data_IF_208199543782
#
_entry.id   IF_208199543782
#
_cell.length_a   1.000
_cell.length_b   1.000
_cell.length_c   1.000
_cell.angle_alpha   90.00
_cell.angle_beta   90.00
_cell.angle_gamma   90.00
#
_symmetry.space_group_name_H-M   'P 1'
#
loop_
_entity.id
_entity.type
_entity.pdbx_description
1 polymer ?
#
# COMPACT_ATOMS: atom_id res chain seq x y z
N UNK A 1 -29.59 23.57 -9.08
CA UNK A 1 -29.31 21.82 -8.18
C UNK A 1 -28.98 20.74 -8.51
N UNK A 2 -28.04 21.19 -10.07
CA UNK A 2 -27.72 19.49 -10.76
C UNK A 2 -26.10 19.48 -10.74
N UNK A 3 -25.17 20.06 -9.76
CA UNK A 3 -23.58 19.79 -10.09
C UNK A 3 -23.16 18.68 -8.42
N UNK A 4 -24.10 17.97 -8.05
CA UNK A 4 -23.80 16.59 -7.25
C UNK A 4 -23.21 16.18 -8.01
N UNK A 5 -23.83 15.60 -9.17
CA UNK A 5 -23.64 14.37 -9.75
C UNK A 5 -21.88 14.23 -10.22
N UNK A 6 -21.82 15.49 -11.45
CA UNK A 6 -20.02 15.85 -11.74
C UNK A 6 -19.41 15.63 -10.51
N UNK A 7 -19.51 16.60 -9.20
CA UNK A 7 -18.78 16.30 -8.47
C UNK A 7 -18.52 14.95 -7.66
N UNK A 8 -19.60 14.18 -7.25
CA UNK A 8 -19.63 13.19 -6.62
C UNK A 8 -18.87 11.61 -7.55
N UNK A 9 -18.85 12.02 -9.20
CA UNK A 9 -18.09 10.78 -9.82
C UNK A 9 -16.58 11.67 -9.53
N UNK A 10 -16.24 13.04 -9.42
CA UNK A 10 -14.64 13.23 -9.53
C UNK A 10 -14.31 12.99 -7.74
N UNK A 11 -15.21 13.42 -6.98
CA UNK A 11 -14.28 12.53 -5.65
C UNK A 11 -14.19 11.13 -5.83
N UNK A 12 -15.61 10.57 -6.36
CA UNK A 12 -14.85 9.01 -6.32
C UNK A 12 -14.10 8.28 -7.38
N UNK A 13 -13.86 9.30 -8.68
CA UNK A 13 -12.40 9.10 -9.52
C UNK A 13 -11.28 8.75 -8.21
N UNK A 14 -11.35 10.14 -7.57
CA UNK A 14 -9.73 10.62 -7.02
C UNK A 14 -9.58 9.88 -5.56
N UNK A 15 -10.36 9.16 -5.08
CA UNK A 15 -10.43 8.16 -3.78
C UNK A 15 -10.21 6.99 -4.83
N UNK A 16 -10.85 6.19 -5.67
CA UNK A 16 -10.15 5.08 -6.51
C UNK A 16 -8.85 5.09 -7.22
N UNK A 17 -8.46 6.11 -7.31
CA UNK A 17 -7.37 6.31 -8.15
C UNK A 17 -6.38 6.19 -6.97
N UNK A 18 -6.30 7.34 -5.88
CA UNK A 18 -6.11 7.16 -4.17
C UNK A 18 -5.49 5.71 -4.00
N UNK A 19 -6.58 4.85 -4.11
CA UNK A 19 -6.53 3.47 -3.49
C UNK A 19 -5.91 2.55 -4.27
N UNK A 20 -6.13 3.13 -5.76
CA UNK A 20 -5.31 2.07 -7.12
C UNK A 20 -3.74 2.29 -6.88
N UNK A 21 -3.26 3.59 -6.44
CA UNK A 21 -2.08 3.82 -6.21
C UNK A 21 -1.56 3.29 -5.28
N UNK A 22 -2.14 3.18 -3.83
CA UNK A 22 -2.05 2.69 -2.77
C UNK A 22 -1.71 0.87 -2.72
N UNK A 23 -2.63 0.54 -3.07
CA UNK A 23 -2.75 -0.85 -3.55
C UNK A 23 -1.05 -1.52 -4.09
N UNK A 24 -1.07 -0.65 -5.26
CA UNK A 24 0.12 -0.74 -6.42
C UNK A 24 1.29 -0.62 -5.13
N UNK A 25 1.49 0.33 -4.10
CA UNK A 25 2.94 -0.01 -3.43
C UNK A 25 3.54 -0.97 -3.05
N UNK A 26 4.77 -1.72 -2.95
CA UNK A 26 5.36 -2.83 -3.28
C UNK A 26 5.29 -3.12 -1.41
N UNK A 27 4.15 -3.40 -1.14
CA UNK A 27 4.19 -3.53 0.15
C UNK A 27 3.28 -5.11 -0.10
N UNK A 28 3.93 -5.58 0.88
CA UNK A 28 3.14 -7.64 0.51
C UNK A 28 2.02 -7.62 1.14
N UNK A 29 0.99 -6.83 1.88
CA UNK A 29 -0.42 -7.40 2.43
C UNK A 29 -0.94 -6.35 1.52
N UNK A 30 -0.57 -5.63 -0.04
CA UNK A 30 -1.27 -4.91 -0.63
C UNK A 30 -0.91 -5.65 -2.10
N UNK A 31 -2.00 -5.47 -2.97
CA UNK A 31 -1.94 -6.26 -4.44
C UNK A 31 -0.22 -6.34 -5.11
N UNK A 32 0.20 -4.72 -5.18
CA UNK A 32 1.33 -4.44 -5.43
C UNK A 32 3.08 -4.87 -5.14
N UNK A 33 2.47 -6.15 -3.64
CA UNK A 33 3.86 -6.99 -3.43
C UNK A 33 3.51 -8.16 -3.78
N UNK A 34 2.40 -8.52 -4.50
CA UNK A 34 2.32 -10.11 -5.27
C UNK A 34 2.71 -9.50 -6.43
N UNK A 35 2.61 -8.39 -7.19
CA UNK A 35 3.02 -8.00 -8.33
C UNK A 35 4.69 -7.98 -8.44
N UNK A 36 5.44 -7.06 -7.45
CA UNK A 36 6.66 -7.40 -7.34
C UNK A 36 7.40 -9.11 -6.96
N UNK A 37 6.53 -9.45 -6.47
CA UNK A 37 7.02 -10.89 -6.18
C UNK A 37 6.70 -12.20 -7.26
N UNK A 38 5.71 -11.71 -8.36
CA UNK A 38 5.67 -12.26 -9.44
C UNK A 38 6.70 -11.63 -10.98
N UNK A 39 6.92 -10.33 -11.03
CA UNK A 39 7.84 -9.90 -11.26
C UNK A 39 9.20 -10.57 -11.03
N UNK A 40 10.03 -10.95 -9.48
CA UNK A 40 10.95 -11.46 -9.27
C UNK A 40 11.25 -12.95 -9.77
N UNK A 41 9.93 -13.66 -9.75
CA UNK A 41 9.61 -15.35 -10.39
C UNK A 41 10.18 -14.88 -11.85
N UNK A 42 9.88 -13.87 -12.17
CA UNK A 42 9.80 -13.56 -13.90
C UNK A 42 11.07 -13.45 -14.33
N UNK A 43 11.74 -12.66 -13.78
CA UNK A 43 13.63 -12.07 -13.24
C UNK A 43 13.92 -13.86 -13.33
N UNK A 44 13.93 -14.39 -12.29
CA UNK A 44 14.83 -15.52 -12.06
C UNK A 44 14.17 -16.62 -12.11
N UNK A 45 13.26 -16.92 -12.99
CA UNK A 45 12.31 -18.37 -14.51
C UNK A 45 12.51 -19.02 -13.31
N UNK A 46 11.94 -19.25 -11.73
CA UNK A 46 12.03 -20.17 -11.36
C UNK A 46 10.79 -19.70 -10.24
N UNK A 47 9.82 -20.67 -9.81
CA UNK A 47 8.92 -20.24 -8.63
C UNK A 47 9.71 -20.07 -7.22
N UNK A 48 9.63 -18.63 -7.02
CA UNK A 48 9.92 -18.10 -5.55
C UNK A 48 9.08 -19.19 -4.48
N UNK A 49 10.75 -19.24 -3.55
CA UNK A 49 9.74 -20.77 -2.67
C UNK A 49 9.46 -19.95 -1.65
N UNK A 50 8.53 -20.90 -0.85
CA UNK A 50 7.46 -20.42 0.09
C UNK A 50 8.46 -20.27 0.97
N UNK A 51 9.63 -20.27 1.82
CA UNK A 51 10.01 -19.62 2.96
C UNK A 51 10.35 -18.00 2.02
N UNK A 52 10.83 -17.96 0.69
CA UNK A 52 10.79 -16.49 0.30
C UNK A 52 9.77 -16.08 0.24
N UNK A 53 8.19 -16.07 0.25
CA UNK A 53 6.94 -15.69 0.23
C UNK A 53 6.96 -15.30 1.88
N UNK A 54 6.93 -16.49 2.77
CA UNK A 54 6.68 -16.19 4.16
C UNK A 54 7.65 -14.89 4.46
N UNK A 55 9.01 -15.06 4.08
CA UNK A 55 9.86 -13.90 4.63
C UNK A 55 9.29 -12.62 4.08
N UNK A 56 9.27 -12.56 2.58
CA UNK A 56 8.59 -11.19 1.92
C UNK A 56 7.45 -10.72 3.14
N UNK A 57 6.45 -11.75 3.01
CA UNK A 57 5.35 -11.29 3.85
C UNK A 57 5.53 -10.71 5.37
N UNK A 58 6.66 -11.49 6.18
CA UNK A 58 6.99 -10.75 7.16
C UNK A 58 7.90 -9.37 7.25
N UNK A 59 9.15 -9.55 5.77
CA UNK A 59 9.40 -8.09 5.55
C UNK A 59 8.62 -6.85 5.80
N UNK A 60 7.34 -7.25 4.80
CA UNK A 60 6.32 -6.40 4.24
C UNK A 60 5.10 -6.15 5.72
N UNK A 61 5.21 -6.83 6.22
CA UNK A 61 4.18 -6.16 7.76
C UNK A 61 4.83 -5.74 8.42
N UNK A 62 6.52 -5.67 8.89
CA UNK A 62 7.42 -5.27 9.89
C UNK A 62 7.41 -3.81 9.19
N UNK A 63 7.81 -3.40 8.05
CA UNK A 63 7.53 -1.92 7.45
C UNK A 63 6.16 -1.54 7.07
N UNK A 64 5.26 -2.13 6.75
CA UNK A 64 3.91 -1.06 7.39
C UNK A 64 3.54 -1.19 8.74
N UNK A 65 4.26 -2.20 10.05
CA UNK A 65 3.82 -1.67 11.28
C UNK A 65 4.81 -0.38 11.64
N UNK A 66 6.62 -0.19 10.51
CA UNK A 66 7.15 0.67 10.92
C UNK A 66 6.52 1.78 10.75
N UNK A 67 5.95 1.98 9.09
CA UNK A 67 5.24 3.30 8.97
C UNK A 67 4.19 3.53 9.41
N UNK A 68 3.02 2.37 9.95
CA UNK A 68 1.86 3.41 11.30
C UNK A 68 2.65 3.80 12.23
N UNK A 69 4.06 3.19 12.99
CA UNK A 69 4.44 3.89 14.36
C UNK A 69 4.25 5.09 13.80
N UNK A 70 5.55 4.97 12.96
CA UNK A 70 5.87 6.58 12.26
C UNK A 70 4.88 7.54 12.19
N UNK A 71 3.92 7.14 11.23
CA UNK A 71 2.68 8.12 11.06
C UNK A 71 1.66 8.46 12.59
N UNK A 72 2.03 7.64 13.27
CA UNK A 72 0.77 7.69 14.73
C UNK A 72 1.97 8.58 15.95
N UNK A 73 3.69 8.41 15.76
CA UNK A 73 3.79 9.31 16.55
C UNK A 73 4.27 10.81 15.37
N UNK A 74 4.17 10.90 14.60
CA UNK A 74 4.10 12.04 13.69
C UNK A 74 2.74 12.83 14.80
N UNK A 75 1.28 12.24 14.46
CA UNK A 75 0.53 12.88 14.35
C UNK A 75 -0.08 13.16 16.57
N UNK A 76 0.68 12.38 16.77
CA UNK A 76 0.71 12.49 18.11
C UNK A 76 1.91 14.34 18.42
N UNK A 77 3.01 13.61 17.79
CA UNK A 77 3.95 15.01 18.16
C UNK A 77 2.81 16.08 18.22
N UNK A 78 2.20 16.16 16.50
CA UNK A 78 1.63 17.46 15.58
C UNK A 78 0.18 18.05 17.09
N UNK A 79 -0.35 16.54 17.62
CA UNK A 79 -1.46 17.32 18.48
C UNK A 79 -0.94 17.79 19.66
N UNK A 80 0.29 17.64 20.06
CA UNK A 80 0.79 17.95 21.74
C UNK A 80 1.65 19.22 20.99
N UNK A 81 1.66 19.66 20.07
CA UNK A 81 2.61 20.61 19.66
C UNK A 81 1.40 22.09 18.85
N UNK A 82 0.25 21.49 18.84
CA UNK A 82 -0.54 22.24 17.90
C UNK A 82 -1.56 23.21 19.49
#
# INVERSE_FOLDING_TARGET
ANEGLPWFLTFLAVISLSLGILNLLPIPILDGGHIVMCLAEWIKGSPVSERTLIAGQYVGLALLVSLMSLAFYNDIVRLVTS
#
